data_IF_325889740611
#
_entry.id   IF_325889740611
#
_cell.length_a   1.000
_cell.length_b   1.000
_cell.length_c   1.000
_cell.angle_alpha   90.00
_cell.angle_beta   90.00
_cell.angle_gamma   90.00
#
_symmetry.space_group_name_H-M   'P 1'
#
loop_
_entity.id
_entity.type
_entity.pdbx_description
1 polymer ?
#
# COMPACT_ATOMS: atom_id res chain seq x y z
N UNK A 1 -0.93 -31.99 -8.29
CA UNK A 1 -1.05 -31.62 -6.80
C UNK A 1 -0.08 -30.23 -6.52
N UNK A 2 -1.42 -29.43 -5.90
CA UNK A 2 -1.04 -28.52 -5.12
C UNK A 2 -0.35 -28.47 -4.06
N UNK A 3 0.53 -27.35 -3.94
CA UNK A 3 1.43 -27.35 -2.63
C UNK A 3 0.67 -26.61 -1.18
N UNK A 4 1.30 -26.79 -0.32
CA UNK A 4 0.62 -25.70 1.02
C UNK A 4 1.29 -24.01 0.75
N UNK A 5 2.31 -24.41 -0.01
CA UNK A 5 2.53 -22.90 -0.25
C UNK A 5 2.19 -22.08 -1.37
N UNK A 6 1.74 -22.96 -1.99
CA UNK A 6 0.72 -22.34 -3.30
C UNK A 6 -0.62 -22.14 -2.95
N UNK A 7 -1.08 -22.45 -1.75
CA UNK A 7 -2.36 -22.60 -1.47
C UNK A 7 -2.25 -21.00 -0.25
N UNK A 8 -0.87 -20.69 0.39
CA UNK A 8 -0.78 -19.84 0.87
C UNK A 8 -0.92 -18.66 -0.14
N UNK A 9 0.22 -18.63 -1.03
CA UNK A 9 -0.17 -17.56 -1.97
C UNK A 9 -1.12 -17.05 -2.87
N UNK A 10 -2.07 -18.30 -3.17
CA UNK A 10 -3.05 -17.65 -3.66
C UNK A 10 -4.02 -17.20 -2.11
N UNK A 11 -4.14 -17.29 -0.90
CA UNK A 11 -4.43 -16.38 0.03
C UNK A 11 -4.14 -15.65 0.32
N UNK A 12 -2.76 -15.41 0.09
CA UNK A 12 -2.05 -13.77 -0.46
C UNK A 12 -2.52 -13.12 -1.17
N UNK A 13 -2.51 -13.61 -2.51
CA UNK A 13 -3.34 -13.19 -3.33
C UNK A 13 -4.25 -12.37 -2.91
N UNK A 14 -5.30 -12.93 -3.00
CA UNK A 14 -6.94 -13.17 -2.03
C UNK A 14 -7.10 -11.69 -1.40
N UNK A 15 -6.37 -11.59 -0.36
CA UNK A 15 -6.19 -10.89 1.21
C UNK A 15 -5.83 -9.67 0.51
N UNK A 16 -4.69 -9.43 -0.82
CA UNK A 16 -4.02 -8.61 -1.15
C UNK A 16 -5.19 -7.43 -1.77
N UNK A 17 -6.29 -8.71 -2.94
CA UNK A 17 -7.07 -7.62 -3.43
C UNK A 17 -8.49 -7.60 -3.06
N UNK A 18 -8.29 -7.87 -1.83
CA UNK A 18 -9.53 -7.43 -0.77
C UNK A 18 -9.20 -6.46 -0.16
N UNK A 19 -8.00 -6.02 0.08
CA UNK A 19 -7.08 -5.24 0.78
C UNK A 19 -7.16 -5.56 2.70
N UNK A 20 -7.40 -7.03 2.52
CA UNK A 20 -7.53 -7.25 4.36
C UNK A 20 -5.93 -7.43 4.36
N UNK A 21 -5.48 -6.44 5.46
CA UNK A 21 -3.88 -6.27 5.96
C UNK A 21 -4.21 -7.28 6.83
N UNK A 22 -4.83 -7.10 8.17
CA UNK A 22 -5.21 -8.29 9.16
C UNK A 22 -4.80 -9.68 8.63
N UNK A 23 -5.51 -9.89 7.22
CA UNK A 23 -5.13 -11.63 6.94
C UNK A 23 -3.75 -11.38 6.32
N UNK A 24 -3.11 -10.34 5.59
CA UNK A 24 -1.77 -10.24 5.13
C UNK A 24 -0.80 -10.46 6.17
N UNK A 25 -1.28 -9.74 7.11
CA UNK A 25 -0.12 -9.93 8.51
C UNK A 25 -0.03 -11.21 8.68
N UNK A 26 -1.16 -11.77 9.11
CA UNK A 26 -0.95 -13.61 9.94
C UNK A 26 -0.53 -14.36 8.90
N UNK A 27 -0.64 -14.09 7.31
CA UNK A 27 0.10 -15.00 5.94
C UNK A 27 1.04 -15.22 6.34
N UNK A 28 2.28 -13.50 6.67
CA UNK A 28 3.25 -13.58 6.10
C UNK A 28 4.52 -14.42 7.10
N UNK A 29 4.16 -15.17 7.82
CA UNK A 29 4.69 -15.70 8.71
C UNK A 29 4.62 -17.16 8.46
N UNK A 30 3.68 -17.49 7.95
CA UNK A 30 3.24 -19.08 7.55
C UNK A 30 4.16 -19.38 6.33
N UNK A 31 3.97 -17.83 5.36
CA UNK A 31 4.84 -18.23 3.94
C UNK A 31 5.97 -18.57 4.26
N UNK A 32 6.74 -17.85 4.73
CA UNK A 32 8.04 -17.77 5.06
C UNK A 32 8.80 -19.03 5.77
N UNK A 33 7.76 -19.45 6.72
CA UNK A 33 8.34 -20.62 7.71
C UNK A 33 8.37 -21.80 6.45
N UNK A 34 7.27 -21.95 5.57
CA UNK A 34 6.94 -22.83 3.96
C UNK A 34 8.03 -22.54 3.50
N UNK A 35 8.63 -21.13 3.09
CA UNK A 35 9.42 -21.18 1.87
C UNK A 35 10.95 -21.40 2.25
N UNK A 36 11.26 -21.16 3.88
CA UNK A 36 12.78 -21.38 4.35
C UNK A 36 12.49 -22.89 4.60
N UNK A 37 11.58 -23.65 4.29
CA UNK A 37 11.83 -25.61 4.44
C UNK A 37 11.78 -26.09 2.91
N UNK A 38 11.68 -25.28 1.74
CA UNK A 38 12.02 -25.21 0.40
C UNK A 38 13.54 -26.32 0.36
N UNK A 39 12.76 -27.90 0.68
CA UNK A 39 13.76 -28.82 -0.18
C UNK A 39 14.01 -28.58 -1.44
N UNK A 40 14.70 -29.46 -2.23
CA UNK A 40 14.74 -29.89 -3.39
C UNK A 40 13.56 -29.79 -4.11
N UNK A 41 12.83 -29.37 -5.04
CA UNK A 41 11.50 -29.81 -5.59
C UNK A 41 11.58 -29.62 -7.45
N UNK A 42 10.96 -30.33 -7.75
CA UNK A 42 10.78 -30.48 -9.11
C UNK A 42 10.99 -29.01 -10.06
N UNK A 43 11.49 -29.12 -11.25
CA UNK A 43 11.33 -28.20 -11.80
C UNK A 43 10.06 -27.33 -12.01
N UNK A 44 9.06 -28.28 -12.32
CA UNK A 44 7.84 -27.41 -12.90
C UNK A 44 7.38 -26.63 -11.38
N UNK A 45 6.90 -27.54 -10.45
CA UNK A 45 6.87 -26.98 -8.89
C UNK A 45 7.76 -25.44 -8.68
N UNK A 46 8.84 -25.89 -8.60
CA UNK A 46 9.34 -24.06 -8.75
C UNK A 46 9.07 -23.39 -9.63
N UNK A 47 8.62 -23.46 -10.66
CA UNK A 47 7.85 -22.50 -11.87
C UNK A 47 6.91 -22.00 -11.04
N UNK A 48 6.33 -22.95 -10.67
CA UNK A 48 4.35 -22.72 -10.60
C UNK A 48 4.45 -21.50 -9.10
N UNK A 49 5.43 -22.20 -8.15
CA UNK A 49 5.46 -20.62 -7.14
C UNK A 49 5.94 -19.67 -7.66
N UNK A 50 7.42 -19.46 -8.36
CA UNK A 50 8.20 -18.29 -8.83
C UNK A 50 7.02 -17.19 -9.38
N UNK A 51 5.80 -18.21 -10.28
CA UNK A 51 5.17 -17.36 -10.79
C UNK A 51 3.88 -16.66 -10.02
N UNK A 52 3.55 -17.66 -9.25
CA UNK A 52 2.49 -16.64 -8.26
C UNK A 52 3.08 -15.95 -6.91
N UNK A 53 4.35 -16.28 -6.87
CA UNK A 53 5.01 -14.84 -5.73
C UNK A 53 5.42 -13.96 -6.79
N UNK A 54 5.60 -13.49 -8.34
CA UNK A 54 5.51 -12.88 -9.02
C UNK A 54 4.44 -12.03 -8.67
N UNK A 55 3.67 -12.72 -8.83
CA UNK A 55 1.79 -11.94 -8.97
C UNK A 55 2.05 -11.39 -7.50
N UNK A 56 1.91 -11.98 -6.69
CA UNK A 56 1.61 -11.56 -5.52
C UNK A 56 2.90 -10.10 -5.16
N UNK A 57 3.76 -9.87 -5.54
CA UNK A 57 4.77 -8.78 -5.43
C UNK A 57 4.52 -7.89 -6.35
N UNK A 58 3.58 -8.15 -7.43
CA UNK A 58 3.10 -6.56 -8.48
C UNK A 58 1.71 -6.10 -8.22
N UNK A 59 1.36 -7.14 -7.20
CA UNK A 59 -0.16 -6.55 -6.55
C UNK A 59 0.23 -5.33 -5.62
N UNK A 60 0.89 -6.38 -4.38
CA UNK A 60 1.31 -5.40 -3.32
C UNK A 60 2.25 -4.00 -3.58
N UNK A 61 3.50 -4.16 -4.36
CA UNK A 61 3.76 -3.23 -5.15
C UNK A 61 2.85 -1.99 -5.19
N UNK A 62 1.68 -2.24 -6.11
CA UNK A 62 0.61 -1.10 -6.58
C UNK A 62 0.25 -0.72 -5.42
N UNK A 63 -0.42 -1.92 -4.77
CA UNK A 63 -1.00 -1.56 -3.29
C UNK A 63 -0.49 -0.32 -2.47
N UNK A 64 0.71 -0.66 -1.91
CA UNK A 64 1.67 -0.11 -1.34
C UNK A 64 1.63 1.31 -2.27
N UNK A 65 1.99 1.69 -3.15
CA UNK A 65 2.11 3.21 -4.35
C UNK A 65 0.62 3.64 -4.01
N UNK A 66 -0.34 2.98 -3.78
CA UNK A 66 -1.71 2.97 -3.56
C UNK A 66 -2.27 3.80 -2.35
N UNK A 67 -1.42 3.28 -1.65
CA UNK A 67 -1.64 3.75 0.20
C UNK A 67 -1.07 5.02 0.03
N UNK A 68 0.31 5.14 0.00
CA UNK A 68 1.55 6.27 -0.41
C UNK A 68 0.83 7.34 -0.65
N UNK A 69 0.08 7.44 -2.11
CA UNK A 69 -0.39 7.89 -2.80
C UNK A 69 -1.97 8.60 -1.85
N UNK A 70 -2.78 7.81 -0.91
CA UNK A 70 -3.87 8.60 -0.49
C UNK A 70 -3.16 9.12 0.66
N UNK A 71 -1.93 8.66 1.22
CA UNK A 71 -1.35 9.37 2.55
C UNK A 71 -1.15 10.67 2.36
N UNK A 72 -0.49 10.89 1.11
CA UNK A 72 -0.01 11.81 0.94
C UNK A 72 -1.24 13.18 0.81
N UNK A 73 -2.18 12.78 0.03
CA UNK A 73 -3.55 13.63 -0.19
C UNK A 73 -4.10 13.47 1.03
N UNK A 74 -4.30 12.62 1.64
CA UNK A 74 -4.59 12.97 3.28
C UNK A 74 -3.67 14.16 4.15
N UNK A 75 -2.21 13.90 3.74
CA UNK A 75 -1.89 15.09 4.61
C UNK A 75 -1.34 16.69 3.80
N UNK A 76 -2.13 16.80 2.80
CA UNK A 76 -2.37 17.91 1.60
C UNK A 76 -3.66 18.45 1.98
N UNK A 77 -4.88 17.63 2.57
CA UNK A 77 -6.14 18.20 3.14
C UNK A 77 -5.91 18.67 4.87
N UNK A 78 -5.11 18.09 4.86
CA UNK A 78 -5.28 18.08 6.77
C UNK A 78 -4.21 19.10 7.17
N UNK A 79 -3.11 19.53 6.42
CA UNK A 79 -2.29 20.70 6.30
C UNK A 79 -3.34 22.13 6.19
N UNK A 80 -4.41 21.96 5.39
CA UNK A 80 -5.45 23.06 5.15
C UNK A 80 -4.73 24.05 4.52
N UNK A 81 -6.25 25.05 3.38
CA UNK A 81 -5.35 25.80 2.26
C UNK A 81 -4.29 27.11 2.91
N UNK A 82 -3.22 26.51 2.22
CA UNK A 82 -2.37 28.02 2.84
C UNK A 82 -2.65 28.88 1.75
N UNK A 83 -3.07 29.79 2.10
CA UNK A 83 -3.09 31.43 1.40
C UNK A 83 -1.46 31.83 0.75
N UNK A 84 -1.18 31.78 -0.34
CA UNK A 84 0.17 32.37 -0.76
C UNK A 84 -0.72 33.58 -2.19
N UNK A 85 0.02 34.50 -1.31
CA UNK A 85 0.20 35.40 -2.14
C UNK A 85 0.67 35.86 -3.03
N UNK A 86 1.02 36.21 -3.96
CA UNK A 86 2.15 37.13 -4.70
C UNK A 86 2.81 38.53 -4.22
N UNK A 87 3.81 38.62 -3.78
CA UNK A 87 4.17 39.99 -3.54
C UNK A 87 4.54 41.08 -4.84
N UNK A 88 4.60 42.13 -3.93
CA UNK A 88 5.03 43.14 -5.26
C UNK A 88 6.12 42.73 -6.47
N UNK A 89 6.68 42.15 -6.32
CA UNK A 89 8.21 41.51 -7.00
C UNK A 89 7.54 39.98 -7.62
N UNK A 90 6.40 39.45 -7.52
CA UNK A 90 6.28 38.31 -8.10
C UNK A 90 6.48 37.39 -7.14
N UNK A 91 7.08 37.52 -6.23
CA UNK A 91 7.42 35.89 -5.36
C UNK A 91 6.36 35.59 -4.44
N UNK A 92 6.30 34.20 -4.37
CA UNK A 92 5.35 33.80 -3.69
C UNK A 92 5.38 34.18 -2.44
N UNK A 93 4.79 34.31 -1.17
CA UNK A 93 4.75 34.71 0.10
C UNK A 93 3.20 33.70 0.73
N UNK A 94 4.13 33.19 1.56
CA UNK A 94 2.49 32.41 2.48
C UNK A 94 2.37 33.20 3.71
N UNK A 95 1.02 34.01 3.21
CA UNK A 95 0.22 34.73 4.69
C UNK A 95 -0.02 34.31 5.46
N UNK A 96 -0.39 33.27 6.27
CA UNK A 96 -1.36 32.31 7.23
C UNK A 96 -1.74 31.28 6.62
N UNK A 97 -1.94 30.49 7.31
CA UNK A 97 -3.00 29.22 7.52
C UNK A 97 -4.52 30.09 7.45
N UNK A 98 -5.16 29.33 6.60
CA UNK A 98 -6.94 29.87 6.79
C UNK A 98 -7.22 29.38 7.66
N UNK A 99 -7.42 29.80 9.23
CA UNK A 99 -8.64 29.65 10.01
C UNK A 99 -9.81 29.38 9.59
N UNK A 100 -10.70 28.44 9.08
CA UNK A 100 -12.04 28.16 8.77
C UNK A 100 -12.71 28.89 10.18
N UNK A 101 -12.55 30.26 10.59
CA UNK A 101 -13.55 30.03 11.78
C UNK A 101 -15.13 30.17 11.05
N UNK A 102 -15.88 29.30 11.47
CA UNK A 102 -17.59 29.55 10.44
C UNK A 102 -17.87 30.64 11.38
N UNK A 103 -18.18 31.29 10.93
CA UNK A 103 -18.98 32.98 11.18
C UNK A 103 -20.49 32.24 11.61
N UNK A 104 -20.65 32.36 13.27
CA UNK A 104 -22.12 32.14 13.56
C UNK A 104 -23.00 33.45 13.57
N UNK A 105 -23.88 33.80 12.33
CA UNK A 105 -24.81 33.96 12.34
C UNK A 105 -25.70 34.48 13.29
N UNK A 106 -25.81 35.70 13.69
CA UNK A 106 -27.04 36.58 14.58
C UNK A 106 -27.95 36.76 14.28
#
# INVERSE_FOLDING_TARGET
MQTALEELLDQTHAAALAGDVTALASLAPRVEALAGSLGTRDAGVAERLRRKARLNLTLLAAATQGVRAAQARFGDILAGPTLTTYDASGRKAAIAALSLAVPRRC
#
